data_IF_152462034699
#
_entry.id   IF_152462034699
#
_cell.length_a   1.000
_cell.length_b   1.000
_cell.length_c   1.000
_cell.angle_alpha   90.00
_cell.angle_beta   90.00
_cell.angle_gamma   90.00
#
_symmetry.space_group_name_H-M   'P 1'
#
loop_
_entity.id
_entity.type
_entity.pdbx_description
1 polymer ?
#
# COMPACT_ATOMS: atom_id res chain seq x y z
N UNK A 1 6.76 -21.75 18.59
CA UNK A 1 5.49 -21.50 19.24
C UNK A 1 4.84 -20.91 18.59
N UNK A 2 4.16 -21.88 16.85
CA UNK A 2 3.32 -20.57 16.46
C UNK A 2 2.08 -19.68 16.63
N UNK A 3 2.77 -18.58 16.41
CA UNK A 3 1.86 -17.56 16.54
C UNK A 3 0.14 -17.24 16.08
N UNK A 4 -0.19 -17.17 16.86
CA UNK A 4 -1.66 -17.29 16.01
C UNK A 4 -2.07 -16.47 15.23
N UNK A 5 -2.76 -16.41 13.85
CA UNK A 5 -2.81 -15.08 13.34
C UNK A 5 -3.86 -14.50 13.72
N UNK A 6 -3.75 -13.14 13.31
CA UNK A 6 -5.35 -12.56 13.49
C UNK A 6 -5.55 -11.75 12.34
N UNK A 7 -7.00 -11.02 12.18
CA UNK A 7 -7.52 -10.20 11.13
C UNK A 7 -6.54 -9.09 11.06
N UNK A 8 -6.07 -8.57 9.87
CA UNK A 8 -5.53 -7.21 9.78
C UNK A 8 -6.30 -5.69 9.98
N UNK A 9 -7.77 -6.00 10.06
CA UNK A 9 -8.38 -5.33 10.24
C UNK A 9 -9.21 -4.64 11.29
N UNK A 10 -9.82 -6.41 11.79
CA UNK A 10 -10.54 -5.69 13.36
C UNK A 10 -9.60 -6.55 14.39
N UNK A 11 -8.61 -7.64 14.18
CA UNK A 11 -7.85 -8.14 14.67
C UNK A 11 -8.25 -8.98 16.22
N UNK A 12 -9.50 -9.84 14.81
CA UNK A 12 -10.08 -10.76 15.68
C UNK A 12 -9.21 -12.18 15.61
N UNK A 13 -8.77 -13.28 16.54
CA UNK A 13 -7.83 -14.46 16.09
C UNK A 13 -8.61 -15.26 15.29
N UNK A 14 -7.77 -15.75 14.05
CA UNK A 14 -8.35 -16.58 13.06
C UNK A 14 -8.16 -18.07 13.42
N UNK A 15 -8.83 -19.20 13.35
CA UNK A 15 -8.56 -20.58 13.74
C UNK A 15 -6.90 -21.00 12.66
N UNK A 16 -6.65 -22.29 13.43
CA UNK A 16 -5.18 -22.34 13.13
C UNK A 16 -5.38 -23.09 11.73
N UNK A 17 -6.44 -23.50 11.21
CA UNK A 17 -6.37 -24.05 9.89
C UNK A 17 -7.55 -23.06 8.38
N UNK A 18 -7.16 -21.62 9.06
CA UNK A 18 -7.92 -20.44 8.41
C UNK A 18 -7.56 -20.66 7.17
N UNK A 19 -6.38 -20.70 7.15
CA UNK A 19 -5.60 -20.73 5.56
C UNK A 19 -6.36 -21.84 4.59
N UNK A 20 -6.83 -23.13 5.37
CA UNK A 20 -7.05 -23.88 4.43
C UNK A 20 -8.35 -23.74 4.28
N UNK A 21 -9.50 -23.31 5.24
CA UNK A 21 -10.73 -23.13 5.40
C UNK A 21 -11.44 -22.08 4.73
N UNK A 22 -11.01 -20.93 5.17
CA UNK A 22 -10.95 -19.53 4.92
C UNK A 22 -11.02 -18.99 3.06
N UNK A 23 -11.81 -19.03 2.25
CA UNK A 23 -11.72 -18.15 1.27
C UNK A 23 -11.29 -16.78 1.01
N UNK A 24 -11.30 -16.03 2.39
CA UNK A 24 -11.25 -14.81 2.79
C UNK A 24 -9.82 -14.70 3.59
N UNK A 25 -9.20 -15.72 3.70
CA UNK A 25 -8.23 -15.31 4.41
C UNK A 25 -6.80 -14.48 3.37
N UNK A 26 -6.38 -13.69 4.70
CA UNK A 26 -5.63 -13.37 5.74
C UNK A 26 -6.78 -12.66 6.76
N UNK A 27 -8.11 -12.78 6.35
CA UNK A 27 -9.01 -11.49 6.71
C UNK A 27 -10.46 -12.63 7.26
N UNK A 28 -10.89 -12.45 8.19
CA UNK A 28 -12.03 -13.44 9.24
C UNK A 28 -13.56 -13.14 8.63
N UNK A 29 -13.45 -12.19 7.10
CA UNK A 29 -14.96 -12.19 6.59
C UNK A 29 -14.78 -11.34 5.58
N UNK A 30 -15.85 -11.36 4.23
CA UNK A 30 -15.58 -10.45 3.36
C UNK A 30 -15.83 -8.96 3.54
N UNK A 31 -16.41 -8.99 4.65
CA UNK A 31 -16.54 -7.44 4.91
C UNK A 31 -15.14 -7.08 5.35
N UNK A 32 -14.34 -7.26 6.02
CA UNK A 32 -12.77 -7.15 6.24
C UNK A 32 -12.11 -7.03 5.05
N UNK A 33 -12.06 -7.87 4.16
CA UNK A 33 -11.12 -8.10 2.64
C UNK A 33 -11.80 -6.67 2.32
N UNK A 34 -13.06 -6.26 2.14
CA UNK A 34 -13.58 -5.39 1.23
C UNK A 34 -13.25 -3.94 2.06
N UNK A 35 -12.94 -3.61 3.42
CA UNK A 35 -12.33 -2.90 3.81
C UNK A 35 -11.08 -2.39 3.99
N UNK A 36 -10.53 -3.24 3.81
CA UNK A 36 -9.26 -3.52 3.86
C UNK A 36 -8.79 -2.62 2.05
N UNK A 37 -9.49 -3.29 0.77
CA UNK A 37 -9.64 -2.68 -0.64
C UNK A 37 -9.89 -1.01 -0.54
N UNK A 38 -10.62 -0.92 0.29
CA UNK A 38 -11.26 0.47 0.69
C UNK A 38 -10.09 1.57 0.77
N UNK A 39 -9.25 1.10 2.23
CA UNK A 39 -8.43 1.56 2.44
C UNK A 39 -6.78 1.57 1.65
N UNK A 40 -7.14 0.61 0.88
CA UNK A 40 -6.02 0.26 -0.48
C UNK A 40 -6.12 1.78 -1.22
N UNK A 41 -7.31 1.68 -1.77
CA UNK A 41 -7.78 3.10 -2.82
C UNK A 41 -7.93 4.01 -2.06
N UNK A 42 -8.16 4.38 -1.01
CA UNK A 42 -8.11 5.73 -0.30
C UNK A 42 -6.38 6.13 0.04
N UNK A 43 -5.55 5.39 -0.64
CA UNK A 43 -4.50 5.64 0.00
C UNK A 43 -4.06 5.94 1.56
N UNK A 44 -4.56 5.03 2.09
CA UNK A 44 -4.30 5.03 3.50
C UNK A 44 -2.98 3.98 4.13
N UNK A 45 -2.68 3.48 3.20
CA UNK A 45 -1.57 2.16 2.72
C UNK A 45 -0.13 3.02 2.14
N UNK A 46 0.58 4.18 3.27
CA UNK A 46 1.55 4.44 2.33
C UNK A 46 3.15 4.35 3.60
N UNK A 47 4.05 4.48 2.71
CA UNK A 47 5.51 4.17 3.17
C UNK A 47 6.04 5.56 3.43
N UNK A 48 5.95 6.37 4.45
CA UNK A 48 6.61 7.85 4.01
C UNK A 48 7.97 7.97 5.14
N UNK A 49 8.76 8.56 4.58
CA UNK A 49 9.88 8.61 5.53
C UNK A 49 10.06 10.12 5.74
N UNK A 50 10.50 10.15 6.37
CA UNK A 50 10.63 11.69 7.36
C UNK A 50 11.35 12.80 6.17
N UNK A 51 10.86 13.94 6.14
CA UNK A 51 11.48 15.24 5.30
C UNK A 51 13.10 14.98 6.05
N UNK A 52 13.82 14.55 4.96
CA UNK A 52 15.21 15.28 5.15
C UNK A 52 15.43 16.34 4.66
N UNK A 53 15.84 17.66 4.97
CA UNK A 53 16.11 18.72 4.01
C UNK A 53 17.86 18.46 3.11
N UNK A 54 18.71 17.99 3.40
CA UNK A 54 19.50 17.46 2.76
C UNK A 54 19.12 16.58 1.39
N UNK A 55 18.50 15.35 2.17
CA UNK A 55 18.05 14.38 0.62
C UNK A 55 17.27 15.20 -0.73
N UNK A 56 16.27 16.16 0.01
CA UNK A 56 15.17 16.34 -0.93
C UNK A 56 15.72 17.65 -2.00
N UNK A 57 17.37 18.30 -1.63
CA UNK A 57 17.67 18.99 -2.65
C UNK A 57 18.03 18.39 -4.19
N UNK A 58 18.65 16.90 -3.63
CA UNK A 58 19.45 15.97 -5.06
C UNK A 58 18.22 15.62 -5.95
N UNK A 59 17.30 15.24 -5.41
CA UNK A 59 15.85 14.61 -6.34
C UNK A 59 15.09 15.96 -7.02
N UNK A 60 15.19 17.26 -6.55
CA UNK A 60 14.48 18.02 -7.33
C UNK A 60 15.05 18.66 -8.88
N UNK A 61 15.97 17.93 -8.78
CA UNK A 61 16.97 18.11 -10.00
C UNK A 61 16.80 17.03 -11.45
N UNK A 62 16.19 15.86 -11.57
CA UNK A 62 15.98 15.52 -12.41
C UNK A 62 14.53 14.94 -13.10
N UNK A 63 13.39 15.91 -12.38
CA UNK A 63 11.84 15.84 -12.81
C UNK A 63 11.87 16.93 -14.12
N UNK A 64 12.81 17.94 -13.71
CA UNK A 64 12.64 19.23 -15.06
C UNK A 64 12.96 18.81 -16.30
N UNK A 65 13.80 17.34 -16.45
CA UNK A 65 14.65 17.03 -17.83
C UNK A 65 13.65 16.21 -18.81
N UNK A 66 12.72 15.89 -18.55
CA UNK A 66 12.00 14.97 -19.40
C UNK A 66 10.78 15.13 -20.06
N UNK A 67 10.36 16.81 -19.58
CA UNK A 67 9.18 16.95 -20.58
C UNK A 67 9.72 18.38 -21.31
N UNK A 68 10.74 18.49 -21.59
CA UNK A 68 10.92 19.46 -22.86
C UNK A 68 11.80 19.01 -24.03
N UNK A 69 11.45 17.46 -24.42
CA UNK A 69 12.02 17.30 -25.79
C UNK A 69 10.51 16.88 -26.45
N UNK A 70 9.67 17.22 -25.99
CA UNK A 70 8.50 16.66 -26.60
C UNK A 70 7.47 18.08 -27.77
N UNK A 71 7.90 19.34 -27.52
CA UNK A 71 7.08 20.64 -27.75
C UNK A 71 7.75 21.01 -29.19
N UNK A 72 8.69 20.49 -29.68
CA UNK A 72 9.20 21.02 -31.08
C UNK A 72 8.53 19.92 -31.87
N UNK A 73 7.34 20.68 -32.42
CA UNK A 73 6.92 19.92 -33.75
C UNK A 73 6.57 21.33 -34.53
N UNK A 74 6.97 21.85 -35.46
CA UNK A 74 6.72 22.78 -36.21
C UNK A 74 5.29 22.42 -37.37
N UNK A 75 4.44 23.40 -37.18
CA UNK A 75 3.16 23.20 -38.32
C UNK A 75 3.22 22.84 -39.69
#
# INVERSE_FOLDING_TARGET
>A
MIRPTTCPICHKTLPPDAAKRSRFFPFCSERCRQIDFFRWTDGKYAIVEPLDPERISDEGSQIEKSDSAASDRPS
#
